data_IF_112243021792
#
_entry.id   IF_112243021792
#
_cell.length_a   1.000
_cell.length_b   1.000
_cell.length_c   1.000
_cell.angle_alpha   90.00
_cell.angle_beta   90.00
_cell.angle_gamma   90.00
#
_symmetry.space_group_name_H-M   'P 1'
#
loop_
_entity.id
_entity.type
_entity.pdbx_description
1 polymer ?
#
# COMPACT_ATOMS: atom_id res chain seq x y z
N UNK A 1 6.45 2.48 -4.19
CA UNK A 1 5.97 3.19 -4.93
C UNK A 1 6.72 4.47 -5.95
N UNK A 2 6.92 4.14 -7.08
CA UNK A 2 8.03 5.31 -7.89
C UNK A 2 7.78 6.52 -7.12
N UNK A 3 8.49 7.59 -7.55
CA UNK A 3 8.58 8.97 -6.99
C UNK A 3 8.09 9.38 -8.32
N UNK A 4 8.33 9.06 -9.21
CA UNK A 4 8.30 9.68 -11.05
C UNK A 4 6.80 9.42 -11.23
N UNK A 5 5.95 8.72 -10.26
CA UNK A 5 4.82 8.02 -11.16
C UNK A 5 3.80 9.38 -10.80
N UNK A 6 2.28 9.39 -11.63
CA UNK A 6 1.50 10.64 -11.58
C UNK A 6 0.72 9.80 -10.02
N UNK A 7 0.90 8.95 -9.76
CA UNK A 7 0.32 8.26 -8.32
C UNK A 7 0.89 9.04 -7.54
N UNK A 8 2.22 9.18 -7.18
CA UNK A 8 3.00 9.71 -6.29
C UNK A 8 2.81 11.22 -6.09
N UNK A 9 3.00 11.93 -7.44
CA UNK A 9 2.38 12.94 -7.39
C UNK A 9 1.04 13.39 -7.19
N UNK A 10 0.11 12.81 -7.42
CA UNK A 10 -1.09 12.98 -6.92
C UNK A 10 -1.55 12.83 -5.34
N UNK A 11 -0.58 11.77 -4.91
CA UNK A 11 -1.03 11.66 -3.72
C UNK A 11 -0.74 12.69 -2.72
N UNK A 12 0.97 12.75 -3.22
CA UNK A 12 1.08 14.59 -2.42
C UNK A 12 0.10 15.88 -2.44
N UNK A 13 -0.27 15.46 -3.77
CA UNK A 13 -0.98 16.79 -3.82
C UNK A 13 -2.53 16.59 -3.28
N UNK A 14 -2.98 16.02 -2.98
CA UNK A 14 -4.57 15.22 -2.14
C UNK A 14 -3.91 13.74 -1.62
N UNK A 15 -4.05 13.75 -0.42
CA UNK A 15 -3.74 12.29 0.15
C UNK A 15 -5.21 11.60 0.21
N UNK A 16 -6.07 11.91 0.39
CA UNK A 16 -7.27 11.08 0.07
C UNK A 16 -7.27 9.75 -0.60
N UNK A 17 -7.41 8.81 0.01
CA UNK A 17 -7.28 7.48 -0.61
C UNK A 17 -8.40 6.36 -0.18
N UNK A 18 -8.59 5.50 -1.40
CA UNK A 18 -9.64 4.51 -0.99
C UNK A 18 -8.73 3.26 -1.74
N UNK A 19 -9.01 1.95 -0.66
CA UNK A 19 -8.29 0.73 -0.95
C UNK A 19 -9.61 -0.26 -1.18
N UNK A 20 -9.62 -0.63 -2.08
CA UNK A 20 -10.48 -1.86 -2.40
C UNK A 20 -9.54 -3.16 -2.92
N UNK A 21 -10.10 -3.84 -2.13
CA UNK A 21 -9.47 -5.27 -2.12
C UNK A 21 -10.59 -6.56 -2.29
N UNK A 22 -10.45 -7.26 -3.15
CA UNK A 22 -12.15 -7.91 -3.48
C UNK A 22 -11.31 -9.12 -3.98
N UNK A 23 -12.62 -9.94 -3.89
CA UNK A 23 -12.12 -11.84 -4.57
C UNK A 23 -13.92 -12.29 -4.81
N UNK A 24 -13.27 -12.46 -5.80
CA UNK A 24 -14.72 -13.52 -6.86
C UNK A 24 -14.44 -14.62 -6.58
N UNK A 25 -14.43 -15.88 -5.55
CA UNK A 25 -14.67 -17.06 -5.16
C UNK A 25 -16.38 -17.45 -5.46
N UNK A 26 -16.18 -18.96 -6.16
CA UNK A 26 -17.89 -19.50 -6.03
C UNK A 26 -18.60 -18.98 -6.47
N UNK A 27 -18.51 -17.85 -7.04
CA UNK A 27 -19.42 -16.85 -8.06
C UNK A 27 -20.02 -15.79 -6.50
N UNK A 28 -19.38 -15.47 -5.62
CA UNK A 28 -20.10 -14.44 -4.50
C UNK A 28 -18.79 -13.83 -4.34
N UNK A 29 -19.55 -12.55 -4.77
CA UNK A 29 -18.35 -11.36 -4.62
C UNK A 29 -18.77 -11.12 -3.20
N UNK A 30 -17.11 -10.63 -2.83
CA UNK A 30 -16.87 -10.63 -1.32
C UNK A 30 -15.63 -9.47 -1.41
N UNK A 31 -15.83 -8.17 -0.63
CA UNK A 31 -15.10 -7.25 -0.84
C UNK A 31 -15.08 -6.81 0.51
N UNK A 32 -13.92 -5.43 0.27
CA UNK A 32 -13.34 -4.61 1.74
C UNK A 32 -13.47 -3.26 1.26
N UNK A 33 -13.17 -2.44 1.37
CA UNK A 33 -13.68 -1.25 1.36
C UNK A 33 -13.11 -0.21 2.67
N UNK A 34 -11.40 0.30 1.95
CA UNK A 34 -10.92 1.05 3.40
C UNK A 34 -10.86 2.85 2.77
N UNK A 35 -11.29 3.31 3.50
CA UNK A 35 -11.28 5.18 2.88
C UNK A 35 -10.33 5.62 3.99
N UNK A 36 -9.42 6.81 3.56
CA UNK A 36 -9.03 7.89 4.36
C UNK A 36 -7.79 8.37 3.78
N UNK A 37 -7.10 8.51 4.68
CA UNK A 37 -5.67 9.29 4.24
C UNK A 37 -4.08 8.27 4.15
N UNK A 38 -3.95 9.23 3.00
CA UNK A 38 -2.04 8.25 2.84
C UNK A 38 -1.03 9.30 3.27
N UNK A 39 -0.16 8.15 4.26
CA UNK A 39 1.26 8.62 4.55
C UNK A 39 2.12 8.11 3.78
N UNK A 40 3.37 8.80 3.11
CA UNK A 40 4.83 7.91 2.28
C UNK A 40 5.68 7.67 3.69
N UNK A 41 5.80 6.50 3.73
CA UNK A 41 7.60 6.06 4.45
C UNK A 41 8.18 5.90 3.53
N UNK A 42 9.23 6.95 3.90
CA UNK A 42 10.33 7.01 2.59
C UNK A 42 11.72 6.24 3.57
N UNK A 43 11.83 6.41 4.93
CA UNK A 43 13.17 5.89 5.10
C UNK A 43 12.78 5.76 7.02
N UNK A 44 13.61 5.10 8.03
CA UNK A 44 14.06 4.79 9.20
C UNK A 44 13.37 3.63 9.88
N UNK A 45 13.20 3.41 10.98
CA UNK A 45 13.05 1.99 11.02
C UNK A 45 12.01 1.17 11.07
N UNK A 46 10.65 1.75 10.64
CA UNK A 46 9.45 1.60 10.42
C UNK A 46 9.31 1.21 8.66
N UNK A 47 10.21 1.54 7.77
CA UNK A 47 10.45 1.33 6.84
C UNK A 47 11.19 -0.33 6.56
N UNK A 48 12.25 -0.13 7.51
CA UNK A 48 13.05 -1.17 7.44
C UNK A 48 12.26 -2.72 8.07
N UNK A 49 11.29 -2.51 8.87
CA UNK A 49 10.27 -3.27 9.49
C UNK A 49 9.45 -3.74 7.98
N UNK A 50 9.05 -2.67 7.13
CA UNK A 50 7.92 -2.97 6.70
C UNK A 50 8.92 -3.85 5.53
N UNK A 51 10.56 -3.55 5.04
CA UNK A 51 11.13 -4.08 3.80
C UNK A 51 10.83 -5.98 4.21
N UNK A 52 11.14 -5.93 5.38
CA UNK A 52 11.13 -7.41 5.81
C UNK A 52 9.95 -8.15 5.90
N UNK A 53 8.96 -7.37 6.04
CA UNK A 53 7.92 -7.72 6.17
C UNK A 53 7.43 -8.59 4.69
N UNK A 54 7.94 -7.10 3.67
CA UNK A 54 7.35 -7.44 2.36
C UNK A 54 8.28 -8.97 2.03
N UNK A 55 10.00 -9.03 2.11
CA UNK A 55 10.73 -9.66 1.87
C UNK A 55 9.72 -11.28 2.03
N UNK A 56 9.59 -11.78 3.65
CA UNK A 56 9.07 -12.59 4.06
C UNK A 56 7.70 -13.18 2.74
N UNK A 57 7.33 -12.18 2.76
CA UNK A 57 5.78 -12.69 2.16
C UNK A 57 5.82 -12.85 0.78
N UNK A 58 6.75 -12.12 -0.28
CA UNK A 58 6.74 -12.17 -1.65
C UNK A 58 7.96 -12.40 -2.39
N UNK A 59 8.41 -13.52 -2.96
CA UNK A 59 9.15 -14.18 -3.68
C UNK A 59 9.92 -12.94 -4.28
N UNK A 60 8.79 -12.52 -5.01
CA UNK A 60 9.80 -11.35 -6.39
C UNK A 60 10.47 -10.30 -5.67
N UNK A 61 9.91 -9.72 -4.27
CA UNK A 61 11.06 -8.62 -3.51
C UNK A 61 12.37 -9.19 -2.77
N UNK A 62 12.66 -10.75 -2.84
CA UNK A 62 13.73 -11.30 -3.01
C UNK A 62 14.65 -11.05 -3.56
N UNK A 63 14.59 -11.23 -4.81
CA UNK A 63 15.16 -10.87 -6.39
C UNK A 63 15.62 -9.63 -6.35
N UNK A 64 14.59 -8.24 -5.80
CA UNK A 64 15.21 -7.02 -5.99
C UNK A 64 14.93 -6.03 -4.76
N UNK A 65 15.32 -6.80 -3.47
CA UNK A 65 14.87 -5.39 -2.28
C UNK A 65 15.08 -4.26 -2.46
N UNK A 66 13.83 -3.41 -2.16
CA UNK A 66 14.51 -2.10 -2.03
C UNK A 66 15.10 -1.27 -0.95
N UNK A 67 15.95 -0.51 -0.91
CA UNK A 67 17.41 0.43 -0.47
C UNK A 67 15.88 1.75 0.19
N UNK A 68 16.41 2.10 1.37
CA UNK A 68 15.62 3.32 1.72
C UNK A 68 16.14 4.43 0.86
N UNK A 69 15.03 5.36 0.76
CA UNK A 69 15.12 6.37 -0.20
C UNK A 69 14.53 5.77 -1.44
N UNK A 70 14.50 4.91 -1.97
CA UNK A 70 14.85 4.43 -3.41
C UNK A 70 13.23 4.42 -4.20
N UNK A 71 12.09 3.83 -3.22
CA UNK A 71 10.84 4.24 -3.38
C UNK A 71 9.77 4.23 -1.69
N UNK A 72 9.03 5.08 -1.48
CA UNK A 72 8.33 5.07 -0.48
C UNK A 72 7.21 4.12 -0.17
N UNK A 73 7.03 3.18 0.87
CA UNK A 73 5.77 2.83 1.14
C UNK A 73 4.75 3.93 1.21
N UNK A 74 3.21 3.52 1.02
CA UNK A 74 2.10 3.96 1.32
C UNK A 74 1.35 3.50 2.11
N UNK A 75 1.35 4.41 3.28
CA UNK A 75 0.37 4.05 4.57
C UNK A 75 -1.00 4.27 4.40
N UNK A 76 -2.18 3.28 4.69
CA UNK A 76 -3.46 4.24 4.00
C UNK A 76 -3.45 4.17 6.07
N UNK A 77 -4.19 5.39 6.82
CA UNK A 77 -4.92 5.17 7.79
C UNK A 77 -6.28 5.44 7.29
N UNK A 78 -6.83 4.73 7.97
CA UNK A 78 -8.68 4.74 7.33
C UNK A 78 -8.99 5.11 8.55
N UNK A 79 -9.80 6.04 7.99
CA UNK A 79 -11.35 6.32 8.91
C UNK A 79 -12.65 5.72 8.34
N UNK A 80 -13.16 4.76 7.35
CA UNK A 80 -14.16 4.41 7.18
C UNK A 80 -13.70 3.17 6.52
N UNK A 81 -14.33 1.93 6.75
CA UNK A 81 -14.56 0.64 6.09
C UNK A 81 -15.60 0.39 6.14
N UNK A 82 -15.71 -0.11 4.68
CA UNK A 82 -17.22 -0.76 4.04
C UNK A 82 -16.71 -2.20 3.90
N UNK A 83 -17.60 -3.14 4.25
CA UNK A 83 -17.43 -4.49 3.41
C UNK A 83 -18.38 -5.03 2.62
N UNK A 84 -18.62 -6.17 1.95
CA UNK A 84 -19.70 -6.99 1.45
C UNK A 84 -19.36 -8.53 1.06
N UNK A 85 -20.70 -9.83 1.59
CA UNK A 85 -20.13 -10.65 1.80
C UNK A 85 -21.31 -11.76 1.07
#
# INVERSE_FOLDING_TARGET
MDYNTLKYTNLKKNNKISLLVDTNEDNKNKAVVAQGTAKFIHRGKNFENLCKLFHNRFDWVRQDPWKQGEAPFVMVIPNRKVSWR
#
